data_IF_896092066186
#
_entry.id   IF_896092066186
#
_cell.length_a   1.000
_cell.length_b   1.000
_cell.length_c   1.000
_cell.angle_alpha   90.00
_cell.angle_beta   90.00
_cell.angle_gamma   90.00
#
_symmetry.space_group_name_H-M   'P 1'
#
loop_
_entity.id
_entity.type
_entity.pdbx_description
1 polymer ?
#
# COMPACT_ATOMS: atom_id res chain seq x y z
N UNK A 1 -43.03 -43.89 -10.11
CA UNK A 1 -41.31 -43.99 -10.01
C UNK A 1 -40.94 -42.65 -10.48
N UNK A 2 -40.60 -42.03 -9.98
CA UNK A 2 -39.75 -40.23 -10.67
C UNK A 2 -38.76 -40.60 -10.53
N UNK A 3 -38.07 -40.20 -11.80
CA UNK A 3 -36.65 -40.19 -12.12
C UNK A 3 -36.52 -38.94 -12.77
N UNK A 4 -36.04 -37.82 -11.91
CA UNK A 4 -35.22 -36.42 -12.22
C UNK A 4 -33.98 -36.24 -11.27
N UNK A 5 -33.02 -36.50 -11.97
CA UNK A 5 -31.86 -35.69 -11.45
C UNK A 5 -31.42 -34.77 -10.85
N UNK A 6 -30.88 -34.87 -9.99
CA UNK A 6 -29.92 -33.77 -8.74
C UNK A 6 -29.37 -33.35 -10.12
N UNK A 7 -29.25 -32.30 -10.44
CA UNK A 7 -28.07 -31.05 -11.14
C UNK A 7 -26.86 -31.20 -10.06
N UNK A 8 -25.80 -31.83 -10.19
CA UNK A 8 -24.37 -31.72 -9.92
C UNK A 8 -23.97 -30.35 -9.92
N UNK A 9 -24.43 -29.32 -8.83
CA UNK A 9 -24.25 -28.16 -8.79
C UNK A 9 -22.69 -27.82 -8.49
N UNK A 10 -22.06 -28.01 -9.97
CA UNK A 10 -20.37 -27.73 -9.73
C UNK A 10 -20.51 -26.77 -9.00
N UNK A 11 -19.64 -26.71 -7.67
CA UNK A 11 -19.19 -25.74 -7.17
C UNK A 11 -18.16 -24.85 -8.34
N UNK A 12 -18.52 -24.53 -8.76
CA UNK A 12 -17.27 -23.72 -9.93
C UNK A 12 -16.71 -22.94 -8.51
N UNK A 13 -15.68 -23.31 -8.45
CA UNK A 13 -14.32 -22.95 -7.75
C UNK A 13 -13.86 -21.59 -8.63
N UNK A 14 -14.77 -20.66 -8.81
CA UNK A 14 -14.17 -19.52 -9.22
C UNK A 14 -13.11 -18.77 -8.38
N UNK A 15 -11.82 -19.39 -8.81
CA UNK A 15 -10.49 -18.82 -7.87
C UNK A 15 -10.61 -17.34 -8.83
N UNK A 16 -11.05 -16.69 -7.85
CA UNK A 16 -11.07 -15.23 -7.99
C UNK A 16 -9.40 -14.92 -7.85
N UNK A 17 -9.08 -14.61 -8.41
CA UNK A 17 -7.38 -13.88 -8.46
C UNK A 17 -7.94 -12.47 -7.52
N UNK A 18 -8.78 -12.41 -6.58
CA UNK A 18 -9.65 -11.13 -5.84
C UNK A 18 -8.58 -10.82 -4.77
N UNK A 19 -7.82 -9.56 -5.01
CA UNK A 19 -7.46 -9.24 -4.01
C UNK A 19 -8.31 -9.04 -2.89
N UNK A 20 -8.25 -9.64 -1.60
CA UNK A 20 -9.06 -10.12 -0.42
C UNK A 20 -9.06 -8.27 -0.30
N UNK A 21 -10.05 -7.34 -0.09
CA UNK A 21 -10.33 -6.26 0.37
C UNK A 21 -10.74 -6.33 2.09
N UNK A 22 -9.68 -6.80 2.78
CA UNK A 22 -9.53 -7.09 4.11
C UNK A 22 -8.72 -6.06 4.54
N UNK A 23 -8.97 -5.36 6.25
CA UNK A 23 -8.56 -4.59 7.10
C UNK A 23 -7.07 -5.64 7.30
N UNK A 24 -6.93 -6.58 7.24
CA UNK A 24 -5.56 -7.27 7.35
C UNK A 24 -4.63 -6.58 6.26
N UNK A 25 -5.01 -7.01 5.08
CA UNK A 25 -4.01 -6.37 3.82
C UNK A 25 -3.28 -4.97 4.27
N UNK A 26 -4.52 -4.58 4.41
CA UNK A 26 -4.26 -2.98 4.55
C UNK A 26 -3.26 -2.67 5.66
N UNK A 27 -3.59 -3.35 6.89
CA UNK A 27 -2.57 -2.99 8.17
C UNK A 27 -1.25 -3.47 7.36
N UNK A 28 -0.83 -4.70 6.96
CA UNK A 28 0.05 -5.75 6.37
C UNK A 28 1.34 -4.32 5.58
N UNK A 29 0.22 -3.59 4.15
CA UNK A 29 0.89 -2.62 3.80
C UNK A 29 1.71 -0.96 4.54
N UNK A 30 0.55 -0.87 5.70
CA UNK A 30 0.69 0.17 7.13
C UNK A 30 1.91 -0.31 7.75
N UNK A 31 2.26 -1.26 7.87
CA UNK A 31 3.23 -2.03 9.09
C UNK A 31 4.67 -1.89 8.16
N UNK A 32 4.41 -2.20 7.12
CA UNK A 32 6.12 -1.28 6.32
C UNK A 32 6.28 -0.29 6.05
N UNK A 33 5.32 0.38 6.16
CA UNK A 33 5.58 1.64 6.02
C UNK A 33 5.79 2.37 7.75
N UNK A 34 5.46 1.69 8.84
CA UNK A 34 5.74 2.01 10.30
C UNK A 34 7.03 1.48 10.27
N UNK A 35 7.70 0.19 9.58
CA UNK A 35 8.44 0.16 10.21
C UNK A 35 10.18 1.46 9.59
N UNK A 36 9.68 1.99 8.32
CA UNK A 36 10.74 2.71 7.86
C UNK A 36 10.35 3.78 8.36
N UNK A 37 9.35 4.15 8.89
CA UNK A 37 9.12 5.73 9.68
C UNK A 37 8.98 5.94 11.31
N UNK A 38 9.24 4.71 11.62
CA UNK A 38 9.60 4.55 13.32
C UNK A 38 10.67 3.90 13.76
N UNK A 39 11.49 3.36 12.59
CA UNK A 39 12.38 2.49 12.84
C UNK A 39 13.72 3.78 12.78
N UNK A 40 15.10 3.66 13.30
CA UNK A 40 16.09 4.23 13.11
C UNK A 40 16.51 4.60 11.57
N UNK A 41 16.41 4.38 10.96
CA UNK A 41 16.42 4.29 9.52
C UNK A 41 16.26 5.76 8.94
N UNK A 42 15.26 6.19 9.03
CA UNK A 42 14.98 8.07 8.77
C UNK A 42 15.60 8.57 9.86
N UNK A 43 16.02 8.40 11.14
CA UNK A 43 16.87 9.14 11.80
C UNK A 43 18.09 9.48 11.64
N UNK A 44 18.98 8.36 11.31
CA UNK A 44 20.16 7.87 10.85
C UNK A 44 20.42 8.17 9.65
N UNK A 45 19.82 8.71 8.64
CA UNK A 45 19.94 8.96 7.37
C UNK A 45 21.68 10.46 7.72
N UNK A 46 22.51 9.77 7.60
CA UNK A 46 24.10 10.70 6.95
C UNK A 46 24.16 11.14 5.99
N UNK A 47 24.15 9.73 4.97
CA UNK A 47 24.71 9.91 3.85
C UNK A 47 23.61 10.09 2.44
N UNK A 48 23.62 10.78 1.24
CA UNK A 48 22.51 10.41 -0.28
C UNK A 48 22.42 8.70 -0.56
N UNK A 49 23.10 7.67 0.11
CA UNK A 49 23.21 6.62 -0.37
C UNK A 49 22.42 6.04 0.68
N UNK A 50 22.07 6.51 1.96
CA UNK A 50 21.01 5.82 3.05
C UNK A 50 19.84 6.49 2.60
N UNK A 51 19.78 7.69 1.96
CA UNK A 51 18.76 8.38 1.90
C UNK A 51 17.96 7.86 0.56
N UNK A 52 19.26 7.53 -0.04
CA UNK A 52 18.40 6.70 -1.60
C UNK A 52 17.42 5.20 -1.17
N UNK A 53 18.39 4.69 -0.38
CA UNK A 53 17.46 3.36 0.36
C UNK A 53 16.51 3.78 1.29
N UNK A 54 16.58 4.78 1.80
CA UNK A 54 15.39 4.88 2.57
C UNK A 54 13.82 5.33 1.52
N UNK A 55 14.26 6.29 0.58
CA UNK A 55 13.31 6.42 -0.24
C UNK A 55 12.72 5.37 -1.23
N UNK A 56 13.22 4.23 -1.68
CA UNK A 56 13.13 3.14 -2.20
C UNK A 56 12.14 2.41 -1.38
N UNK A 57 12.23 2.21 -0.23
CA UNK A 57 11.54 1.03 0.86
C UNK A 57 10.31 1.93 0.94
N UNK A 58 10.31 3.22 1.06
CA UNK A 58 9.18 4.39 1.56
C UNK A 58 8.32 4.05 -0.02
N UNK A 59 8.88 4.39 -1.15
CA UNK A 59 8.09 3.94 -2.68
C UNK A 59 7.38 2.74 -2.14
N UNK A 60 8.31 1.74 -2.12
CA UNK A 60 7.69 0.42 -1.76
C UNK A 60 6.53 0.24 -1.25
N UNK A 61 6.40 0.48 0.14
CA UNK A 61 5.14 0.38 0.71
C UNK A 61 4.14 1.30 0.36
N UNK A 62 4.42 2.22 0.23
CA UNK A 62 3.47 3.31 -0.25
C UNK A 62 2.86 2.70 -1.78
N UNK A 63 3.37 1.91 -2.41
CA UNK A 63 2.49 1.49 -3.34
C UNK A 63 1.81 0.47 -3.41
N UNK A 64 1.93 -0.72 -1.86
CA UNK A 64 0.93 -1.21 -1.57
C UNK A 64 -0.41 -0.63 -1.10
N UNK A 65 0.04 0.44 -0.43
CA UNK A 65 -1.36 1.05 0.09
C UNK A 65 -2.27 1.39 -1.20
N UNK A 66 -1.38 2.63 -2.23
CA UNK A 66 -1.92 2.98 -3.13
C UNK A 66 -2.92 2.12 -3.92
N UNK A 67 -2.33 0.71 -4.31
CA UNK A 67 -2.71 -0.54 -4.80
C UNK A 67 -4.15 -0.98 -4.43
N UNK A 68 -4.01 -1.44 -2.86
CA UNK A 68 -5.04 -1.61 -1.82
C UNK A 68 -5.97 -0.19 -2.02
N UNK A 69 -5.85 0.81 -1.78
CA UNK A 69 -6.91 1.72 -2.09
C UNK A 69 -7.34 1.82 -3.31
N UNK A 70 -6.85 1.69 -4.58
CA UNK A 70 -7.31 1.58 -6.14
C UNK A 70 -8.45 0.63 -6.12
N UNK A 71 -8.08 -0.92 -5.86
CA UNK A 71 -8.77 -1.72 -5.68
C UNK A 71 -10.33 -1.86 -4.60
N UNK A 72 -9.59 -1.69 -3.53
CA UNK A 72 -10.96 -2.02 -2.26
C UNK A 72 -11.57 -0.47 -1.79
N UNK A 73 -11.00 0.22 -2.35
CA UNK A 73 -11.66 1.96 -1.82
C UNK A 73 -13.03 2.59 -2.75
N UNK A 74 -13.67 2.92 -1.69
CA UNK A 74 -14.88 3.61 -2.53
C UNK A 74 -14.14 4.52 -2.97
N UNK A 75 -14.86 6.11 -3.90
CA UNK A 75 -14.26 7.04 -4.20
C UNK A 75 -14.61 7.72 -3.31
N UNK A 76 -15.51 8.01 -2.45
CA UNK A 76 -15.30 8.72 -0.92
C UNK A 76 -14.24 8.25 -0.18
N UNK A 77 -13.76 7.06 0.26
CA UNK A 77 -12.89 6.54 1.07
C UNK A 77 -11.41 7.23 0.75
N UNK A 78 -11.39 7.10 -0.82
CA UNK A 78 -9.95 7.74 -1.69
C UNK A 78 -9.73 9.10 -1.87
N UNK A 79 -11.19 9.65 -1.42
CA UNK A 79 -11.28 11.37 -1.46
C UNK A 79 -10.33 11.36 -0.11
N UNK A 80 -11.55 11.06 1.38
CA UNK A 80 -10.90 11.55 2.84
C UNK A 80 -9.35 10.74 2.82
N UNK A 81 -8.90 10.03 2.41
CA UNK A 81 -7.91 9.32 2.62
C UNK A 81 -6.59 10.33 1.98
N UNK A 82 -6.88 10.50 0.83
CA UNK A 82 -6.25 11.26 0.10
C UNK A 82 -5.62 12.69 0.98
N UNK A 83 -6.72 13.25 1.04
CA UNK A 83 -6.88 14.27 2.13
C UNK A 83 -6.05 13.94 3.27
N UNK A 84 -5.73 13.05 3.85
CA UNK A 84 -5.14 12.64 5.38
C UNK A 84 -3.85 12.48 5.32
N UNK A 85 -3.74 11.86 3.80
CA UNK A 85 -2.41 11.76 3.46
C UNK A 85 -1.37 12.60 2.94
N UNK A 86 -2.28 14.00 2.54
CA UNK A 86 -1.50 14.45 1.67
C UNK A 86 -0.49 15.51 2.21
N UNK A 87 -0.03 15.63 3.15
CA UNK A 87 0.91 16.41 4.25
C UNK A 87 2.29 15.25 4.05
N UNK A 88 1.49 13.84 4.43
CA UNK A 88 3.22 12.63 4.33
C UNK A 88 3.39 13.10 2.86
N UNK A 89 2.56 12.73 2.34
CA UNK A 89 3.16 12.31 0.62
C UNK A 89 4.22 13.73 0.01
N UNK A 90 3.56 15.31 0.38
CA UNK A 90 4.41 16.32 0.00
C UNK A 90 6.05 16.00 1.01
N UNK A 91 6.00 15.68 1.79
CA UNK A 91 6.80 15.47 2.68
C UNK A 91 7.91 14.15 1.73
N UNK A 92 7.38 13.33 1.89
CA UNK A 92 8.32 12.29 0.73
C UNK A 92 8.40 12.69 -0.28
N UNK A 93 7.96 13.56 -1.34
CA UNK A 93 8.30 14.13 -2.56
C UNK A 93 9.57 15.03 -2.08
N UNK A 94 9.36 15.85 -0.99
CA UNK A 94 10.49 16.63 -1.04
C UNK A 94 12.20 16.15 -0.48
N UNK A 95 11.40 15.02 0.06
CA UNK A 95 12.37 14.16 0.92
C UNK A 95 13.49 13.46 -0.38
N UNK A 96 12.28 12.82 -1.12
CA UNK A 96 12.68 11.32 -2.35
C UNK A 96 12.71 11.62 -3.67
N UNK A 97 12.53 13.50 -4.18
CA UNK A 97 12.53 14.10 -5.24
C UNK A 97 13.90 14.55 -5.66
N UNK A 98 14.91 14.55 -6.70
CA UNK A 98 15.61 15.00 -6.57
C UNK A 98 15.44 16.64 -6.34
N UNK A 99 16.05 17.47 -5.71
CA UNK A 99 15.88 19.12 -5.40
C UNK A 99 17.12 19.27 -4.08
N UNK A 100 16.33 20.08 -3.35
CA UNK A 100 17.57 21.17 -2.72
C UNK A 100 17.80 19.98 -1.48
N UNK A 101 16.80 19.67 -1.12
CA UNK A 101 16.87 18.37 0.13
C UNK A 101 18.19 17.21 0.19
N UNK A 102 18.30 16.82 -1.36
CA UNK A 102 19.37 15.57 -2.08
C UNK A 102 20.63 16.35 -2.23
N UNK A 103 21.14 17.55 -2.14
CA UNK A 103 22.44 18.24 -1.97
C UNK A 103 23.27 18.22 -1.07
N UNK A 104 23.07 17.89 0.47
CA UNK A 104 23.57 17.34 1.08
C UNK A 104 24.47 16.69 1.71
#
# INVERSE_FOLDING_TARGET
MLTILLPAVALLLVETSGEECTLQQLQGCLESLQSVTKGKDLALVTTRQELLHVCKTLKESIMCVDEHMRNCFTSTQRQVFNQVVAGARQFLLELCVPGHIQEC
#
